data_IF_886893260515
#
_entry.id   IF_886893260515
#
_cell.length_a   1.000
_cell.length_b   1.000
_cell.length_c   1.000
_cell.angle_alpha   90.00
_cell.angle_beta   90.00
_cell.angle_gamma   90.00
#
_symmetry.space_group_name_H-M   'P 1'
#
loop_
_entity.id
_entity.type
_entity.pdbx_description
1 polymer ?
#
# COMPACT_ATOMS: atom_id res chain seq x y z
N UNK A 1 -20.65 -73.88 3.92
CA UNK A 1 -19.74 -72.89 4.17
C UNK A 1 -20.16 -72.03 2.81
N UNK A 2 -20.70 -70.96 3.13
CA UNK A 2 -21.63 -70.14 2.27
C UNK A 2 -20.75 -69.01 2.27
N UNK A 3 -19.38 -68.55 1.60
CA UNK A 3 -18.56 -67.08 1.73
C UNK A 3 -19.43 -66.28 0.49
N UNK A 4 -19.90 -65.19 1.23
CA UNK A 4 -20.85 -64.10 0.06
C UNK A 4 -19.69 -62.92 -0.13
N UNK A 5 -19.12 -62.79 -1.35
CA UNK A 5 -18.66 -61.50 -2.16
C UNK A 5 -19.63 -60.65 -1.84
N UNK A 6 -19.02 -59.37 -1.26
CA UNK A 6 -19.61 -58.21 -1.34
C UNK A 6 -19.16 -57.28 -2.45
N UNK A 7 -20.17 -56.66 -3.14
CA UNK A 7 -19.89 -55.93 -4.35
C UNK A 7 -19.13 -54.52 -3.80
N UNK A 8 -18.25 -54.09 -4.46
CA UNK A 8 -17.21 -52.93 -4.24
C UNK A 8 -18.13 -51.37 -4.68
N UNK A 9 -19.12 -50.68 -4.08
CA UNK A 9 -20.04 -49.43 -4.40
C UNK A 9 -18.69 -48.58 -4.66
N UNK A 10 -18.49 -48.58 -6.21
CA UNK A 10 -17.96 -47.31 -6.95
C UNK A 10 -19.12 -46.19 -6.49
N UNK A 11 -19.13 -45.19 -5.73
CA UNK A 11 -19.76 -43.99 -6.09
C UNK A 11 -18.67 -42.98 -5.44
N UNK A 12 -17.71 -42.35 -5.91
CA UNK A 12 -16.93 -41.20 -5.91
C UNK A 12 -17.70 -40.59 -6.56
N UNK A 13 -18.54 -39.88 -6.55
CA UNK A 13 -19.18 -38.68 -7.04
C UNK A 13 -18.16 -37.45 -6.70
N UNK A 14 -17.63 -37.11 -7.74
CA UNK A 14 -16.80 -36.04 -7.99
C UNK A 14 -17.21 -35.20 -7.31
N UNK A 15 -16.53 -34.25 -6.51
CA UNK A 15 -16.88 -33.18 -5.30
C UNK A 15 -16.73 -31.66 -7.09
N UNK A 16 -18.30 -31.79 -7.40
CA UNK A 16 -17.55 -30.30 -8.01
C UNK A 16 -17.34 -28.87 -7.31
N UNK A 17 -15.97 -29.15 -7.98
CA UNK A 17 -15.45 -27.68 -7.58
C UNK A 17 -16.00 -26.37 -7.88
N UNK A 18 -16.95 -25.97 -6.50
CA UNK A 18 -17.81 -24.59 -6.65
C UNK A 18 -16.85 -23.51 -6.27
N UNK A 19 -16.42 -22.75 -7.50
CA UNK A 19 -15.88 -21.59 -7.91
C UNK A 19 -16.38 -20.41 -6.71
N UNK A 20 -15.87 -20.75 -5.27
CA UNK A 20 -16.32 -19.97 -4.22
C UNK A 20 -15.02 -18.74 -4.78
N UNK A 21 -16.01 -17.37 -5.23
CA UNK A 21 -15.01 -16.48 -5.25
C UNK A 21 -15.09 -15.54 -4.18
N UNK A 22 -13.97 -15.61 -3.45
CA UNK A 22 -14.09 -14.58 -2.07
C UNK A 22 -14.05 -13.22 -2.13
N UNK A 23 -14.65 -12.37 -1.01
CA UNK A 23 -14.97 -11.15 -1.06
C UNK A 23 -14.16 -10.80 0.11
N UNK A 24 -13.26 -9.53 -0.05
CA UNK A 24 -12.62 -9.08 0.84
C UNK A 24 -12.91 -8.12 1.07
N UNK A 25 -13.00 -7.65 2.61
CA UNK A 25 -14.43 -6.54 3.12
C UNK A 25 -13.09 -5.99 4.33
N UNK A 26 -12.63 -4.72 4.60
CA UNK A 26 -12.50 -4.10 5.31
C UNK A 26 -13.75 -3.52 6.40
N UNK A 27 -12.90 -4.23 7.78
CA UNK A 27 -14.18 -3.97 8.73
C UNK A 27 -13.53 -3.35 10.00
N UNK A 28 -13.84 -2.23 10.58
CA UNK A 28 -13.42 -1.80 11.97
C UNK A 28 -14.31 -2.40 12.97
N UNK A 29 -13.23 -2.68 13.88
CA UNK A 29 -13.68 -3.58 15.31
C UNK A 29 -12.73 -2.61 16.26
N UNK A 30 -13.45 -1.97 17.17
CA UNK A 30 -12.96 -1.07 18.50
C UNK A 30 -12.10 -0.46 17.47
N UNK A 31 -10.78 -0.29 18.27
CA UNK A 31 -9.42 0.28 17.67
C UNK A 31 -8.80 -0.21 16.77
N UNK A 32 -8.99 -1.48 16.36
CA UNK A 32 -8.03 -2.39 15.44
C UNK A 32 -9.22 -2.44 14.09
N UNK A 33 -8.59 -2.48 12.64
CA UNK A 33 -8.54 -2.53 11.59
C UNK A 33 -8.38 -3.97 10.97
N UNK A 34 -9.13 -4.69 10.05
CA UNK A 34 -8.78 -5.92 9.59
C UNK A 34 -9.17 -6.49 8.23
N UNK A 35 -8.62 -6.94 7.22
CA UNK A 35 -9.33 -7.55 6.14
C UNK A 35 -9.74 -9.14 6.57
N UNK A 36 -10.86 -9.08 6.08
CA UNK A 36 -11.75 -10.23 6.33
C UNK A 36 -11.91 -10.97 4.70
N UNK A 37 -11.88 -12.14 4.76
CA UNK A 37 -12.22 -13.00 3.31
C UNK A 37 -13.35 -14.05 3.60
N UNK A 38 -14.25 -13.55 2.54
CA UNK A 38 -15.91 -14.54 2.88
C UNK A 38 -15.57 -15.47 2.22
N UNK A 39 -16.22 -16.80 2.14
CA UNK A 39 -16.67 -17.41 0.64
C UNK A 39 -18.04 -16.99 -0.23
N UNK A 40 -17.98 -16.60 -1.02
CA UNK A 40 -19.58 -16.67 -1.64
C UNK A 40 -20.02 -17.77 -2.47
N UNK A 41 -21.37 -17.88 -1.87
CA UNK A 41 -21.93 -19.49 -3.02
C UNK A 41 -22.65 -18.49 -3.97
N UNK A 42 -23.10 -19.31 -4.94
CA UNK A 42 -23.63 -18.58 -6.00
C UNK A 42 -24.93 -18.41 -5.73
N UNK A 43 -25.57 -16.60 -5.89
CA UNK A 43 -26.79 -16.24 -5.74
C UNK A 43 -27.64 -16.24 -4.61
N UNK A 44 -28.39 -15.12 -4.48
CA UNK A 44 -29.60 -15.01 -3.64
C UNK A 44 -29.20 -15.54 -2.51
N UNK A 45 -29.76 -14.87 -1.29
CA UNK A 45 -30.15 -14.37 0.04
C UNK A 45 -28.33 -14.90 0.40
N UNK A 46 -27.66 -13.70 1.22
CA UNK A 46 -27.14 -13.50 2.06
C UNK A 46 -27.72 -12.87 3.78
N UNK A 47 -27.81 -14.30 4.41
CA UNK A 47 -27.93 -14.10 5.63
C UNK A 47 -27.05 -13.68 6.69
N UNK A 48 -25.53 -14.78 6.38
CA UNK A 48 -24.84 -14.40 7.52
C UNK A 48 -23.25 -15.02 6.56
N UNK A 49 -22.62 -14.31 6.41
CA UNK A 49 -20.81 -14.29 6.29
C UNK A 49 -20.42 -14.84 7.44
N UNK A 50 -19.27 -16.15 7.55
CA UNK A 50 -18.61 -16.41 8.48
C UNK A 50 -17.47 -16.65 8.14
N UNK A 51 -16.11 -16.00 8.51
CA UNK A 51 -15.00 -15.76 8.49
C UNK A 51 -14.43 -16.73 8.20
N UNK A 52 -13.53 -17.19 6.96
CA UNK A 52 -13.01 -18.15 6.36
C UNK A 52 -11.72 -18.51 7.22
N UNK A 53 -11.91 -19.58 8.00
CA UNK A 53 -10.75 -20.34 8.73
C UNK A 53 -9.76 -21.07 7.69
N UNK A 54 -8.46 -20.76 8.06
CA UNK A 54 -7.46 -21.35 6.79
C UNK A 54 -5.99 -21.31 7.88
N UNK A 55 -5.38 -22.73 7.73
CA UNK A 55 -4.35 -23.51 8.45
C UNK A 55 -3.28 -23.02 7.26
N UNK A 56 -3.44 -22.53 6.05
CA UNK A 56 -2.53 -21.89 5.25
C UNK A 56 -2.00 -20.58 5.16
N UNK A 57 -3.38 -19.80 5.66
CA UNK A 57 -3.53 -18.59 5.28
C UNK A 57 -3.68 -17.61 6.99
N UNK A 58 -3.13 -16.52 7.27
CA UNK A 58 -3.50 -15.68 7.94
C UNK A 58 -4.90 -14.67 8.03
N UNK A 59 -6.10 -15.19 8.60
CA UNK A 59 -7.20 -14.66 8.87
C UNK A 59 -7.76 -14.49 10.33
N UNK A 60 -8.04 -13.11 10.68
CA UNK A 60 -8.26 -11.95 9.87
C UNK A 60 -6.50 -11.25 9.38
N UNK A 61 -6.71 -10.74 8.75
CA UNK A 61 -5.55 -10.44 7.89
C UNK A 61 -5.22 -8.73 8.55
N UNK A 62 -4.11 -8.47 8.89
CA UNK A 62 -3.54 -7.18 9.27
C UNK A 62 -3.82 -5.96 8.21
N UNK A 63 -4.39 -5.13 8.70
CA UNK A 63 -4.95 -3.77 7.64
C UNK A 63 -3.59 -3.29 6.58
N UNK A 64 -2.57 -2.96 7.62
CA UNK A 64 -1.21 -3.03 7.07
C UNK A 64 -0.45 -3.16 5.94
N UNK A 65 -1.13 -5.19 5.66
CA UNK A 65 -1.35 -5.76 4.31
C UNK A 65 -1.97 -5.20 2.98
N UNK A 66 -2.95 -4.49 3.11
CA UNK A 66 -3.67 -4.42 2.45
C UNK A 66 -3.07 -3.72 1.11
N UNK A 67 -3.20 -4.04 -0.50
CA UNK A 67 -3.31 -3.64 -1.24
C UNK A 67 -3.65 -2.22 -1.31
N UNK A 68 -2.61 -1.08 -2.14
CA UNK A 68 -2.31 0.35 -1.70
C UNK A 68 -4.05 0.40 -2.86
N UNK A 69 -5.01 0.99 -2.15
CA UNK A 69 -6.01 1.29 -3.20
C UNK A 69 -5.63 2.82 -3.32
N UNK A 70 -6.43 3.47 -5.14
CA UNK A 70 -6.29 4.84 -5.83
C UNK A 70 -6.56 5.74 -4.67
N UNK A 71 -7.89 5.58 -3.74
CA UNK A 71 -7.83 6.77 -2.91
C UNK A 71 -6.64 6.97 -1.95
N UNK A 72 -5.75 5.79 -1.66
CA UNK A 72 -4.67 5.94 -0.97
C UNK A 72 -3.64 7.02 -1.48
N UNK A 73 -3.19 6.15 -2.92
CA UNK A 73 -2.59 7.17 -3.35
C UNK A 73 -2.64 8.32 -3.78
N UNK A 74 -4.07 9.05 -3.83
CA UNK A 74 -4.85 10.41 -3.94
C UNK A 74 -4.56 11.15 -2.76
N UNK A 75 -4.82 10.12 -1.19
CA UNK A 75 -4.49 10.72 -0.33
C UNK A 75 -2.97 11.15 -0.17
N UNK A 76 -2.32 10.34 -0.66
CA UNK A 76 -0.73 10.90 -0.23
C UNK A 76 -0.45 11.62 -1.38
N UNK A 77 -0.80 11.80 -2.31
CA UNK A 77 -0.58 12.91 -3.45
C UNK A 77 -0.79 14.27 -2.31
N UNK A 78 -1.91 14.18 -1.93
CA UNK A 78 -2.81 15.55 -2.13
C UNK A 78 -2.27 16.30 -0.64
N UNK A 79 -1.91 15.18 0.36
CA UNK A 79 -1.79 15.25 2.01
C UNK A 79 -0.33 15.20 1.56
N UNK A 80 0.20 14.50 1.79
CA UNK A 80 2.31 13.90 2.09
C UNK A 80 2.94 14.95 0.98
N UNK A 81 3.01 14.74 -0.07
CA UNK A 81 3.62 15.43 -1.19
C UNK A 81 2.94 16.70 -1.26
N UNK A 82 2.34 17.37 -1.00
CA UNK A 82 1.85 18.49 -0.86
C UNK A 82 2.50 19.28 0.44
N UNK A 83 2.76 18.86 1.56
CA UNK A 83 3.27 18.98 2.88
C UNK A 83 4.58 19.26 2.51
N UNK A 84 5.33 18.18 2.13
CA UNK A 84 6.73 18.75 1.04
C UNK A 84 7.06 19.64 0.58
N UNK A 85 6.64 19.49 -0.44
CA UNK A 85 6.26 21.33 -1.59
C UNK A 85 6.20 22.68 -0.78
N UNK A 86 5.29 22.44 -0.15
CA UNK A 86 4.80 23.30 1.82
C UNK A 86 6.22 23.64 2.18
N UNK A 87 7.10 22.47 2.31
CA UNK A 87 8.11 23.13 3.36
C UNK A 87 9.92 22.87 2.71
N UNK A 88 9.50 22.29 1.91
CA UNK A 88 11.06 21.99 1.13
C UNK A 88 10.65 22.38 -0.72
N UNK A 89 9.58 22.75 -0.98
CA UNK A 89 9.47 22.52 -2.85
C UNK A 89 10.41 23.55 -2.99
N UNK A 90 10.53 24.84 -2.44
CA UNK A 90 11.89 25.59 -3.06
C UNK A 90 12.68 25.21 -3.40
N UNK A 91 13.47 24.23 -2.00
CA UNK A 91 14.69 23.38 -2.32
C UNK A 91 14.92 22.43 -3.50
N UNK A 92 13.47 21.81 -3.88
CA UNK A 92 12.96 20.77 -5.55
C UNK A 92 13.39 21.81 -6.40
N UNK A 93 12.78 22.99 -6.39
CA UNK A 93 12.56 23.97 -7.22
C UNK A 93 14.06 24.37 -7.97
N UNK A 94 14.49 25.06 -6.64
CA UNK A 94 16.72 25.58 -6.74
C UNK A 94 17.35 24.13 -7.20
N UNK A 95 16.99 22.64 -6.82
CA UNK A 95 17.88 22.17 -7.43
C UNK A 95 17.50 20.64 -8.42
N UNK A 96 15.70 20.89 -9.09
CA UNK A 96 15.76 20.49 -10.18
C UNK A 96 14.93 21.17 -11.06
N UNK A 97 14.22 22.55 -10.77
CA UNK A 97 13.67 22.95 -11.78
C UNK A 97 11.79 22.96 -11.39
N UNK A 98 11.60 21.68 -10.60
CA UNK A 98 10.31 21.73 -10.63
C UNK A 98 9.70 21.20 -9.05
N UNK A 99 8.71 20.75 -8.87
CA UNK A 99 8.00 20.12 -7.34
C UNK A 99 7.34 19.27 -7.78
N UNK A 100 6.12 18.87 -6.77
CA UNK A 100 5.06 18.10 -7.02
C UNK A 100 3.42 18.82 -6.79
N UNK A 101 3.84 19.91 -6.30
CA UNK A 101 2.38 20.96 -6.70
C UNK A 101 2.69 21.97 -6.98
N UNK A 102 3.70 22.60 -6.69
CA UNK A 102 4.10 24.10 -7.14
C UNK A 102 4.90 24.28 -8.39
N UNK A 103 3.79 23.76 -9.72
CA UNK A 103 4.53 23.87 -10.81
C UNK A 103 3.09 23.69 -11.97
N UNK A 104 3.31 24.28 -13.28
CA UNK A 104 2.46 23.65 -13.73
C UNK A 104 2.08 22.44 -14.37
N UNK A 105 1.28 21.51 -14.41
CA UNK A 105 0.64 20.42 -14.02
C UNK A 105 1.11 19.53 -15.40
N UNK A 106 2.08 19.67 -16.49
CA UNK A 106 2.48 19.24 -17.21
C UNK A 106 3.71 19.44 -17.20
N UNK A 107 4.62 20.03 -15.87
CA UNK A 107 5.81 20.09 -15.59
C UNK A 107 6.42 19.41 -14.25
N UNK A 108 4.98 19.06 -13.13
CA UNK A 108 5.19 18.37 -12.13
C UNK A 108 5.70 16.82 -11.97
N UNK A 109 6.48 16.73 -11.12
CA UNK A 109 7.27 15.56 -10.67
C UNK A 109 6.07 14.19 -10.86
N UNK A 110 6.08 13.28 -11.86
CA UNK A 110 5.79 12.51 -11.59
C UNK A 110 6.05 11.19 -10.25
N UNK A 111 5.28 10.55 -9.73
CA UNK A 111 5.48 9.62 -8.76
C UNK A 111 5.54 7.77 -8.89
N UNK A 112 7.01 7.64 -8.45
CA UNK A 112 7.34 5.91 -8.25
C UNK A 112 7.16 5.36 -7.45
N UNK A 113 6.51 4.58 -6.57
CA UNK A 113 5.99 3.93 -5.60
C UNK A 113 6.84 2.54 -5.45
N UNK A 114 7.78 2.30 -4.57
CA UNK A 114 7.89 1.02 -4.39
C UNK A 114 7.03 0.21 -3.76
N UNK A 115 7.57 -1.21 -4.34
CA UNK A 115 6.41 -1.75 -3.73
C UNK A 115 6.58 -1.66 -1.63
N UNK A 116 5.14 -1.51 -1.21
CA UNK A 116 5.07 -1.97 0.44
C UNK A 116 5.28 -3.05 1.12
N UNK A 117 6.91 -3.42 1.37
CA UNK A 117 7.08 -4.27 1.77
C UNK A 117 6.97 -4.32 3.61
N UNK A 118 6.24 -4.60 4.22
CA UNK A 118 5.78 -4.63 5.66
C UNK A 118 6.47 -5.49 6.54
N UNK A 119 8.00 -6.09 5.76
CA UNK A 119 8.63 -7.26 6.65
C UNK A 119 10.35 -5.94 6.99
N UNK A 120 9.79 -4.81 6.03
CA UNK A 120 11.21 -4.39 6.16
C UNK A 120 11.15 -3.28 7.64
N UNK A 121 9.82 -3.20 8.38
CA UNK A 121 9.77 -2.74 9.70
C UNK A 121 9.73 -3.12 10.63
N UNK A 122 10.37 -4.54 10.68
CA UNK A 122 9.75 -5.47 11.68
C UNK A 122 8.60 -5.36 12.78
N UNK A 123 7.54 -4.44 12.38
CA UNK A 123 6.38 -4.65 12.71
C UNK A 123 5.16 -4.80 11.56
N UNK A 124 4.54 -5.68 11.47
CA UNK A 124 3.43 -6.02 10.69
C UNK A 124 2.32 -4.62 10.48
N UNK A 125 1.95 -4.05 11.67
CA UNK A 125 1.21 -3.14 11.74
C UNK A 125 1.58 -2.09 10.91
N UNK A 126 3.24 -1.22 10.57
CA UNK A 126 3.54 -0.18 10.34
C UNK A 126 3.13 -0.35 8.78
N UNK A 127 2.83 0.57 7.99
CA UNK A 127 2.99 0.92 7.14
C UNK A 127 3.82 1.97 6.07
N UNK A 128 4.89 1.65 5.35
CA UNK A 128 5.98 2.66 4.78
C UNK A 128 5.74 2.61 3.14
N UNK A 129 5.79 3.66 2.68
CA UNK A 129 5.70 4.04 1.29
C UNK A 129 7.17 4.12 0.97
N UNK A 130 8.06 3.87 -0.02
CA UNK A 130 8.83 5.06 -0.94
C UNK A 130 8.80 5.92 -1.73
N UNK A 131 8.41 7.37 -2.11
CA UNK A 131 8.06 7.56 -3.23
C UNK A 131 9.06 8.14 -3.79
N UNK A 132 9.44 8.39 -5.00
CA UNK A 132 10.75 8.46 -5.61
C UNK A 132 9.78 9.55 -6.81
N UNK A 133 10.81 10.60 -6.55
CA UNK A 133 10.09 11.38 -7.90
C UNK A 133 10.78 11.06 -9.64
N UNK A 134 9.99 11.34 -10.11
CA UNK A 134 10.73 11.23 -11.77
C UNK A 134 10.23 12.81 -12.51
N UNK A 135 10.93 13.27 -13.37
CA UNK A 135 11.19 14.03 -14.59
C UNK A 135 9.82 13.82 -15.03
N UNK A 136 8.36 14.41 -15.46
CA UNK A 136 7.23 14.33 -16.24
C UNK A 136 7.51 14.52 -17.61
N UNK A 137 8.41 13.81 -18.33
CA UNK A 137 8.68 13.40 -19.55
C UNK A 137 7.82 12.08 -19.95
N UNK A 138 8.02 11.85 -21.73
CA UNK A 138 7.35 10.53 -21.67
C UNK A 138 8.09 9.65 -21.19
N UNK A 139 7.81 8.41 -20.97
CA UNK A 139 8.30 7.11 -20.26
C UNK A 139 9.07 7.68 -18.76
N UNK A 140 8.51 8.38 -18.42
CA UNK A 140 8.64 9.00 -16.89
C UNK A 140 10.21 8.69 -16.09
N UNK A 141 9.26 7.22 -15.83
CA UNK A 141 10.37 5.92 -15.12
C UNK A 141 11.85 5.87 -15.35
N UNK A 142 11.98 6.32 -16.68
CA UNK A 142 13.50 5.99 -17.24
C UNK A 142 14.28 7.80 -16.70
N UNK A 143 13.71 8.44 -15.81
CA UNK A 143 13.79 9.74 -15.55
C UNK A 143 14.05 10.19 -14.27
N UNK A 144 14.83 9.35 -13.33
CA UNK A 144 14.38 9.44 -11.84
C UNK A 144 15.42 10.31 -11.60
N UNK A 145 14.53 11.31 -10.67
CA UNK A 145 15.01 12.45 -10.18
C UNK A 145 15.86 11.89 -8.35
N UNK A 146 17.02 12.56 -8.16
CA UNK A 146 17.50 12.10 -7.18
C UNK A 146 16.99 12.65 -5.47
N UNK A 147 15.71 12.11 -5.54
CA UNK A 147 14.91 12.44 -4.24
C UNK A 147 14.06 11.59 -4.28
N UNK A 148 13.48 11.17 -2.94
CA UNK A 148 12.54 10.17 -2.64
C UNK A 148 11.75 10.75 -0.86
N UNK A 149 10.90 10.07 -0.64
CA UNK A 149 10.08 10.52 0.77
C UNK A 149 9.93 8.93 1.27
N UNK A 150 10.20 8.74 1.94
CA UNK A 150 9.23 7.94 3.07
C UNK A 150 8.23 7.95 3.67
N UNK A 151 7.05 7.80 3.18
CA UNK A 151 5.56 8.28 3.69
C UNK A 151 5.21 6.82 4.71
N UNK A 152 5.15 7.63 5.52
CA UNK A 152 4.04 6.76 6.77
C UNK A 152 2.66 7.03 6.67
N UNK A 153 1.77 5.85 6.39
CA UNK A 153 0.88 5.35 6.22
C UNK A 153 -0.26 4.46 6.70
N UNK A 154 0.35 5.16 7.96
CA UNK A 154 -0.36 4.09 9.14
C UNK A 154 -2.08 4.23 9.53
N UNK A 155 -2.70 3.56 9.57
CA UNK A 155 -4.06 3.25 9.81
C UNK A 155 -5.16 3.97 8.34
N UNK A 156 -6.09 4.13 9.21
CA UNK A 156 -7.12 4.54 7.75
C UNK A 156 -7.31 5.71 7.59
N UNK A 157 -6.75 7.05 8.56
CA UNK A 157 -7.17 7.91 7.99
C UNK A 157 -5.75 8.92 7.53
N UNK A 158 -5.92 9.30 6.61
CA UNK A 158 -5.18 9.85 5.38
C UNK A 158 -4.56 11.27 6.01
N UNK A 159 -5.57 12.04 7.30
CA UNK A 159 -4.54 12.78 7.55
C UNK A 159 -3.76 13.03 8.66
N UNK A 160 -3.56 11.86 9.13
CA UNK A 160 -2.28 11.32 9.47
C UNK A 160 -0.81 10.88 9.34
N UNK A 161 -1.23 10.83 7.82
CA UNK A 161 -0.09 10.31 7.10
C UNK A 161 1.17 11.52 7.33
N UNK A 162 2.58 11.68 7.55
CA UNK A 162 3.36 11.83 7.54
C UNK A 162 5.13 11.38 6.73
N UNK A 163 5.87 12.10 6.71
CA UNK A 163 6.94 12.23 6.07
C UNK A 163 7.98 11.31 7.20
N UNK A 164 8.66 10.68 7.62
CA UNK A 164 9.22 9.52 8.25
C UNK A 164 10.82 9.77 8.06
N UNK A 165 10.72 10.21 6.72
CA UNK A 165 12.34 10.04 5.93
C UNK A 165 12.59 10.76 4.63
N UNK A 166 13.65 11.35 3.92
CA UNK A 166 13.86 11.68 3.03
C UNK A 166 15.17 11.27 2.36
N UNK A 167 15.17 10.68 0.84
CA UNK A 167 16.54 10.36 0.53
C UNK A 167 16.66 12.00 -0.49
N UNK A 168 17.72 12.61 -0.59
CA UNK A 168 18.22 13.30 -1.32
C UNK A 168 19.80 13.90 -1.60
N UNK A 169 19.94 13.69 -3.07
CA UNK A 169 21.57 14.11 -3.29
C UNK A 169 22.31 12.87 -3.15
N UNK A 170 21.53 11.33 -2.48
CA UNK A 170 22.20 10.00 -1.85
C UNK A 170 22.33 10.39 -0.46
N UNK A 171 22.15 11.29 0.06
CA UNK A 171 22.61 11.08 1.20
C UNK A 171 20.24 10.98 1.83
N UNK A 172 20.57 10.48 3.39
CA UNK A 172 19.59 10.06 3.71
C UNK A 172 19.38 11.25 4.82
N UNK A 173 18.22 11.95 5.11
CA UNK A 173 17.24 12.47 6.35
C UNK A 173 16.61 12.31 6.98
N UNK A 174 16.28 12.00 8.29
CA UNK A 174 15.38 11.88 9.60
C UNK A 174 14.21 12.97 9.58
N UNK A 175 14.24 14.07 8.88
CA UNK A 175 13.47 14.48 8.46
C UNK A 175 13.29 16.16 7.79
N UNK A 176 12.47 16.68 7.33
CA UNK A 176 12.27 18.07 5.92
C UNK A 176 13.33 19.06 7.09
N UNK A 177 13.02 18.81 8.03
CA UNK A 177 14.09 20.17 8.87
C UNK A 177 15.70 20.05 9.18
N UNK A 178 16.23 18.59 8.94
CA UNK A 178 17.14 18.21 9.01
C UNK A 178 17.99 18.52 7.29
N UNK A 179 17.30 18.50 6.21
CA UNK A 179 17.29 18.66 5.09
C UNK A 179 17.72 20.41 5.27
N UNK A 180 16.61 20.71 5.33
CA UNK A 180 16.77 22.40 5.15
C UNK A 180 17.99 22.89 5.97
N UNK A 181 18.55 22.92 7.24
CA UNK A 181 19.68 22.77 7.67
C UNK A 181 20.91 22.71 7.05
N UNK A 182 21.24 21.38 6.52
CA UNK A 182 21.87 20.53 5.61
C UNK A 182 22.23 21.77 4.84
N UNK A 183 21.05 21.72 3.87
CA UNK A 183 21.06 22.51 2.28
C UNK A 183 21.58 24.18 2.63
N UNK A 184 20.87 24.90 3.28
CA UNK A 184 21.36 25.88 3.84
C UNK A 184 22.86 26.23 4.47
N UNK A 185 23.03 25.17 5.37
CA UNK A 185 24.70 25.40 5.94
C UNK A 185 25.59 25.30 5.02
N UNK A 186 25.24 24.48 3.54
CA UNK A 186 26.12 24.23 2.33
C UNK A 186 25.83 25.12 1.48
N UNK A 187 25.22 26.49 1.11
CA UNK A 187 24.88 27.48 0.47
C UNK A 187 26.15 28.40 0.83
#
# INVERSE_FOLDING_TARGET
MTTTVRPTDNNTRAAANVLHAPILRRKREALSMYIRQWPTDILLYHQECTLLKSDQRRNPVEFSLRPVSLQEFDAVYKIVLKEVDNKIGYILQESYGTSYHSCPPEECFKIYPSPLATNLVDDINMRRLWIWAEYNVEYYGLHPVDFGVLANLDGSDPRKYSVDKIWYHGQMFDSMDELIVGYNSSK
#
